data_IF_020487881447
#
_entry.id   IF_020487881447
#
_cell.length_a   1.000
_cell.length_b   1.000
_cell.length_c   1.000
_cell.angle_alpha   90.00
_cell.angle_beta   90.00
_cell.angle_gamma   90.00
#
_symmetry.space_group_name_H-M   'P 1'
#
loop_
_entity.id
_entity.type
_entity.pdbx_description
1 polymer ?
#
# COMPACT_ATOMS: atom_id res chain seq x y z
N UNK A 1 1.71 30.77 11.03
CA UNK A 1 0.50 29.87 11.97
C UNK A 1 0.85 28.73 11.28
N UNK A 2 0.67 27.44 12.14
CA UNK A 2 0.44 26.02 11.58
C UNK A 2 -0.21 25.73 12.46
N UNK A 3 -1.26 24.52 11.94
CA UNK A 3 -2.23 23.37 12.97
C UNK A 3 -1.68 22.11 12.78
N UNK A 4 -2.07 21.39 14.53
CA UNK A 4 -1.60 20.01 14.61
C UNK A 4 -2.69 19.31 14.09
N UNK A 5 -2.38 18.69 12.82
CA UNK A 5 -3.26 17.85 12.19
C UNK A 5 -3.46 16.39 13.19
N UNK A 6 -3.49 14.59 12.27
CA UNK A 6 -3.70 13.86 12.92
C UNK A 6 -2.30 13.26 12.75
N UNK A 7 -2.12 13.23 11.24
CA UNK A 7 -0.53 12.71 10.88
C UNK A 7 0.45 13.62 10.30
N UNK A 8 -0.03 14.82 10.10
CA UNK A 8 0.23 15.74 9.45
C UNK A 8 0.46 17.42 10.34
N UNK A 9 1.55 17.57 10.09
CA UNK A 9 1.37 19.47 10.18
C UNK A 9 0.71 20.18 9.07
N UNK A 10 -0.44 21.11 9.36
CA UNK A 10 -0.99 22.10 8.55
C UNK A 10 -0.48 23.29 8.25
N UNK A 11 -0.11 24.07 7.30
CA UNK A 11 0.56 25.06 7.36
C UNK A 11 0.08 25.91 5.62
N UNK A 12 0.06 27.02 5.73
CA UNK A 12 -0.12 27.88 4.69
C UNK A 12 0.95 27.60 3.52
N UNK A 13 0.69 27.39 2.28
CA UNK A 13 1.52 26.79 1.46
C UNK A 13 2.54 27.90 0.76
N UNK A 14 4.03 27.80 1.16
CA UNK A 14 4.92 28.56 0.32
C UNK A 14 5.33 28.69 -1.60
N UNK A 15 4.27 27.24 -1.82
CA UNK A 15 4.77 26.88 -2.64
C UNK A 15 3.47 27.82 -4.12
N UNK A 16 1.95 28.34 -3.43
CA UNK A 16 1.49 29.30 -4.20
C UNK A 16 2.26 30.70 -4.30
N UNK A 17 2.14 31.27 -5.32
CA UNK A 17 2.49 32.72 -5.54
C UNK A 17 1.42 33.57 -5.23
N UNK A 18 1.28 34.37 -3.89
CA UNK A 18 0.73 35.38 -3.38
C UNK A 18 0.96 36.86 -4.35
N UNK A 19 -0.09 36.35 -5.20
CA UNK A 19 -0.43 37.96 -5.39
C UNK A 19 -0.47 38.63 -4.64
N UNK A 20 0.41 39.86 -4.74
CA UNK A 20 0.64 40.70 -3.31
C UNK A 20 -0.19 42.11 -3.35
N UNK A 21 -1.49 41.60 -4.23
CA UNK A 21 -2.51 42.73 -3.99
C UNK A 21 -4.32 42.08 -3.71
N UNK A 22 -4.10 41.28 -3.09
CA UNK A 22 -5.70 41.44 -2.04
C UNK A 22 -5.29 41.23 -0.76
N UNK A 23 -6.39 42.06 -0.14
CA UNK A 23 -6.88 42.19 1.24
C UNK A 23 -6.97 40.34 1.66
N UNK A 24 -5.75 40.44 2.74
CA UNK A 24 -5.90 38.82 3.75
C UNK A 24 -7.08 39.14 4.39
N UNK A 25 -8.21 38.00 3.77
CA UNK A 25 -9.40 37.07 4.04
C UNK A 25 -9.47 36.94 5.72
N UNK A 26 -10.07 37.31 6.78
CA UNK A 26 -10.55 36.96 7.86
C UNK A 26 -9.49 35.87 8.49
N UNK A 27 -8.92 35.55 9.56
CA UNK A 27 -8.41 34.52 10.05
C UNK A 27 -8.74 32.79 10.24
N UNK A 28 -9.92 33.30 9.73
CA UNK A 28 -10.95 31.85 9.84
C UNK A 28 -11.04 30.64 8.60
N UNK A 29 -10.48 31.18 7.49
CA UNK A 29 -10.44 30.71 5.99
C UNK A 29 -9.77 30.91 4.59
N UNK A 30 -8.13 30.42 5.52
CA UNK A 30 -7.46 30.01 4.34
C UNK A 30 -7.48 28.96 4.46
N UNK A 31 -7.90 27.28 3.63
CA UNK A 31 -7.36 26.20 3.89
C UNK A 31 -5.75 25.96 3.90
N UNK A 32 -5.72 25.09 4.94
CA UNK A 32 -4.03 25.02 4.80
C UNK A 32 -3.73 24.01 3.60
N UNK A 33 -3.03 24.14 2.69
CA UNK A 33 -2.80 23.59 1.80
C UNK A 33 -1.06 23.18 1.59
N UNK A 34 -0.47 22.94 2.75
CA UNK A 34 0.55 22.32 2.58
C UNK A 34 0.82 21.60 3.75
N UNK A 35 0.89 19.81 3.91
CA UNK A 35 0.75 19.19 4.96
C UNK A 35 2.27 18.66 4.92
N UNK A 36 2.78 18.48 6.18
CA UNK A 36 4.01 17.96 6.31
C UNK A 36 3.66 16.39 7.47
N UNK A 37 4.14 15.20 7.22
CA UNK A 37 4.13 14.34 7.77
C UNK A 37 4.94 14.67 9.01
N UNK A 38 4.52 14.45 10.44
CA UNK A 38 4.76 14.14 11.52
C UNK A 38 6.19 13.21 11.62
N UNK A 39 6.20 11.91 10.77
CA UNK A 39 7.27 10.68 11.66
C UNK A 39 8.42 11.70 10.43
N UNK A 40 7.86 11.61 8.98
CA UNK A 40 9.11 11.19 7.83
C UNK A 40 9.25 13.26 7.59
N UNK A 41 8.86 13.94 7.85
CA UNK A 41 9.11 15.10 7.13
C UNK A 41 8.69 15.50 6.13
N UNK A 42 8.22 14.80 5.59
CA UNK A 42 8.13 14.93 4.29
C UNK A 42 6.42 15.79 4.11
N UNK A 43 6.64 16.28 2.38
CA UNK A 43 5.85 17.45 2.55
C UNK A 43 4.97 17.07 1.18
N UNK A 44 3.49 17.23 1.39
CA UNK A 44 2.44 17.28 -0.06
C UNK A 44 1.84 18.74 0.12
N UNK A 45 1.82 19.91 -0.93
CA UNK A 45 1.14 21.05 -1.30
C UNK A 45 0.09 20.42 -1.56
N UNK A 46 -1.31 20.19 -1.41
CA UNK A 46 -2.48 19.94 -2.09
C UNK A 46 -2.79 21.14 -3.11
N UNK A 47 -2.36 22.14 -3.30
CA UNK A 47 -3.00 23.26 -4.29
C UNK A 47 -2.12 23.10 -5.64
N UNK A 48 -0.62 23.01 -4.95
CA UNK A 48 0.43 22.85 -6.17
C UNK A 48 0.49 21.06 -6.74
N UNK A 49 0.53 20.59 -5.80
CA UNK A 49 0.86 19.38 -6.01
C UNK A 49 2.42 19.09 -5.73
N UNK A 50 2.92 20.52 -5.17
CA UNK A 50 4.32 19.76 -5.07
C UNK A 50 5.10 18.71 -3.97
N UNK A 51 5.29 17.69 -3.77
CA UNK A 51 6.00 16.90 -2.84
C UNK A 51 7.59 16.67 -2.80
N UNK A 52 7.43 16.35 -1.69
CA UNK A 52 9.22 15.91 -1.32
C UNK A 52 9.38 15.65 0.05
N UNK A 53 11.15 15.50 0.55
CA UNK A 53 11.20 15.14 1.51
C UNK A 53 11.29 16.21 2.65
N UNK A 54 12.05 15.97 3.47
CA UNK A 54 12.26 17.39 4.51
C UNK A 54 13.94 17.87 4.04
N UNK A 55 14.33 17.46 3.53
CA UNK A 55 15.33 18.17 2.66
C UNK A 55 15.15 19.52 1.41
N UNK A 56 14.37 18.49 0.50
CA UNK A 56 13.54 19.02 -0.52
C UNK A 56 12.87 20.25 -0.07
N UNK A 57 12.23 20.16 0.99
CA UNK A 57 11.03 21.39 1.78
C UNK A 57 12.76 22.82 2.11
N UNK A 58 13.15 22.02 3.28
CA UNK A 58 14.71 22.95 3.60
C UNK A 58 14.92 23.58 2.50
N UNK A 59 15.45 23.31 1.84
CA UNK A 59 16.05 24.03 0.75
C UNK A 59 14.86 24.90 -0.50
N UNK A 60 13.84 24.54 0.01
CA UNK A 60 12.89 25.51 -0.97
C UNK A 60 12.39 26.74 -0.29
N UNK A 61 12.59 26.66 1.44
CA UNK A 61 12.70 27.77 2.31
C UNK A 61 13.63 28.32 1.98
N UNK A 62 14.56 28.01 2.58
CA UNK A 62 16.26 28.46 2.20
C UNK A 62 16.34 29.40 0.99
N UNK A 63 15.88 29.21 0.10
CA UNK A 63 15.68 29.60 -1.63
C UNK A 63 14.90 30.82 -1.23
N UNK A 64 13.41 30.77 -1.25
CA UNK A 64 12.74 31.75 -1.24
C UNK A 64 13.13 33.14 -0.06
N UNK A 65 13.81 33.08 0.78
CA UNK A 65 14.66 33.55 1.70
C UNK A 65 15.88 34.62 1.15
N UNK A 66 16.63 33.79 0.13
CA UNK A 66 17.83 34.65 -0.72
C UNK A 66 16.95 35.08 -1.76
N UNK A 67 15.37 35.11 -2.01
CA UNK A 67 14.74 35.75 -3.25
C UNK A 67 14.98 35.23 -4.66
N UNK A 68 15.16 33.69 -4.33
CA UNK A 68 15.59 32.94 -5.52
C UNK A 68 14.30 31.84 -5.94
N UNK A 69 13.82 32.11 -7.48
CA UNK A 69 12.68 31.33 -7.32
C UNK A 69 12.79 30.12 -7.19
N UNK A 70 12.36 29.07 -6.28
CA UNK A 70 12.61 27.51 -6.23
C UNK A 70 12.35 26.92 -7.60
N UNK A 71 13.94 25.93 -7.32
CA UNK A 71 14.05 24.84 -8.72
C UNK A 71 12.28 24.14 -9.60
N UNK A 72 12.49 24.28 -10.31
CA UNK A 72 10.91 23.40 -10.90
C UNK A 72 11.21 22.05 -10.70
N UNK A 73 10.06 21.27 -10.17
CA UNK A 73 10.06 19.95 -9.87
C UNK A 73 10.82 19.12 -11.20
N UNK A 74 11.64 18.58 -10.54
CA UNK A 74 12.89 17.48 -10.93
C UNK A 74 11.79 17.05 -12.01
N UNK A 75 12.43 17.16 -13.54
CA UNK A 75 11.63 16.29 -14.64
C UNK A 75 11.67 14.78 -14.08
N UNK A 76 10.95 14.35 -14.10
CA UNK A 76 10.34 12.96 -13.97
C UNK A 76 10.96 12.32 -14.76
N UNK A 77 12.20 11.29 -14.52
CA UNK A 77 12.78 10.29 -14.96
C UNK A 77 12.41 9.75 -16.54
N UNK A 78 13.54 9.35 -17.58
CA UNK A 78 12.53 9.16 -18.37
C UNK A 78 11.63 7.85 -18.67
N UNK A 79 11.78 6.91 -17.24
CA UNK A 79 10.99 6.18 -17.29
C UNK A 79 9.82 6.35 -17.15
N UNK A 80 9.93 7.23 -15.98
CA UNK A 80 8.26 7.64 -15.41
C UNK A 80 8.12 8.25 -16.40
N UNK A 81 8.41 9.00 -17.45
CA UNK A 81 7.62 9.34 -18.45
C UNK A 81 7.22 8.45 -19.49
N UNK A 82 8.07 7.74 -19.72
CA UNK A 82 7.17 6.60 -20.80
C UNK A 82 6.30 5.66 -20.10
N UNK A 83 6.42 5.43 -18.92
CA UNK A 83 5.31 4.45 -18.24
C UNK A 83 3.85 5.48 -18.51
N UNK A 84 4.53 6.97 -18.16
CA UNK A 84 2.67 7.89 -18.06
C UNK A 84 2.17 8.33 -19.61
N UNK A 85 3.52 7.90 -20.77
CA UNK A 85 2.70 8.03 -21.97
C UNK A 85 1.98 6.62 -22.38
N UNK A 86 2.50 5.03 -21.97
CA UNK A 86 1.76 3.96 -21.89
C UNK A 86 0.42 3.88 -21.22
N UNK A 87 0.67 4.54 -19.88
CA UNK A 87 -0.46 4.73 -19.01
C UNK A 87 -2.19 5.72 -20.05
N UNK A 88 -1.37 6.47 -20.94
CA UNK A 88 -2.54 7.01 -21.48
C UNK A 88 -2.98 6.77 -23.02
N UNK A 89 -1.80 6.02 -23.83
CA UNK A 89 -2.03 5.55 -24.71
C UNK A 89 -3.19 4.17 -24.34
N UNK A 90 -3.19 2.91 -23.12
CA UNK A 90 -3.84 2.09 -22.92
C UNK A 90 -4.93 3.11 -22.17
N UNK A 91 -5.27 4.13 -21.68
CA UNK A 91 -6.51 4.79 -21.19
C UNK A 91 -7.15 5.41 -22.66
N UNK A 92 -6.75 5.72 -23.48
CA UNK A 92 -7.19 6.27 -24.86
C UNK A 92 -8.03 4.98 -25.96
N UNK A 93 -7.53 3.91 -25.52
CA UNK A 93 -7.18 2.57 -26.37
C UNK A 93 -8.98 1.88 -25.12
N UNK A 94 -9.36 2.34 -24.40
CA UNK A 94 -10.03 1.65 -23.18
C UNK A 94 -11.42 2.47 -23.89
N UNK A 95 -12.22 1.51 -23.63
CA UNK A 95 -13.81 2.14 -23.65
C UNK A 95 -14.54 2.67 -22.23
N UNK A 96 -15.24 3.12 -22.02
CA UNK A 96 -15.86 3.57 -21.28
C UNK A 96 -17.11 2.24 -20.99
N UNK A 97 -16.84 1.32 -19.88
CA UNK A 97 -17.07 0.04 -19.08
C UNK A 97 -19.09 0.41 -19.88
N UNK A 98 -19.52 1.33 -19.30
CA UNK A 98 -20.92 1.81 -19.57
C UNK A 98 -21.21 2.21 -20.69
N UNK A 99 -20.39 2.41 -22.26
CA UNK A 99 -20.73 3.00 -22.99
C UNK A 99 -20.21 1.46 -24.47
N UNK A 100 -19.88 0.44 -23.99
CA UNK A 100 -19.59 -0.29 -24.94
C UNK A 100 -20.87 -0.78 -25.84
N UNK A 101 -20.60 -0.77 -26.97
CA UNK A 101 -21.79 -0.76 -27.87
C UNK A 101 -22.94 -2.23 -28.25
N UNK A 102 -22.23 -2.79 -27.36
CA UNK A 102 -23.21 -4.35 -27.44
C UNK A 102 -23.31 -4.66 -25.85
N UNK A 103 -24.60 -4.27 -25.78
CA UNK A 103 -25.30 -4.35 -24.31
C UNK A 103 -25.21 -6.20 -23.59
N UNK A 104 -25.28 -7.16 -24.05
CA UNK A 104 -24.91 -8.68 -24.05
C UNK A 104 -23.05 -8.59 -23.52
N UNK A 105 -22.24 -8.07 -24.63
CA UNK A 105 -20.92 -8.03 -24.11
C UNK A 105 -20.21 -6.82 -23.06
N UNK A 106 -21.44 -6.08 -22.52
CA UNK A 106 -21.47 -5.07 -21.34
C UNK A 106 -21.88 -5.99 -20.03
N UNK A 107 -22.98 -6.25 -20.08
CA UNK A 107 -23.52 -8.04 -19.33
C UNK A 107 -22.38 -8.79 -18.84
N UNK A 108 -21.85 -9.80 -20.26
CA UNK A 108 -20.84 -10.48 -19.44
C UNK A 108 -19.50 -10.06 -19.18
N UNK A 109 -19.55 -8.49 -19.46
CA UNK A 109 -18.00 -8.21 -18.51
C UNK A 109 -18.49 -8.14 -17.58
N UNK A 110 -19.63 -7.40 -16.90
CA UNK A 110 -19.96 -7.36 -15.70
C UNK A 110 -19.97 -8.67 -15.07
N UNK A 111 -20.50 -9.57 -15.31
CA UNK A 111 -21.00 -10.62 -14.51
C UNK A 111 -19.20 -11.52 -14.23
N UNK A 112 -18.47 -11.34 -15.22
CA UNK A 112 -17.14 -11.94 -15.14
C UNK A 112 -16.35 -11.52 -14.19
N UNK A 113 -16.31 -9.57 -13.94
CA UNK A 113 -15.98 -9.54 -12.65
C UNK A 113 -16.64 -9.27 -11.23
N UNK A 114 -17.81 -9.94 -11.80
CA UNK A 114 -18.44 -10.00 -10.33
C UNK A 114 -19.28 -8.71 -10.05
N UNK A 115 -19.55 -7.79 -10.72
CA UNK A 115 -19.94 -6.34 -10.58
C UNK A 115 -21.35 -6.16 -11.43
N UNK A 116 -21.89 -7.14 -11.65
CA UNK A 116 -23.31 -7.12 -12.62
C UNK A 116 -24.72 -6.23 -11.60
N UNK A 117 -24.16 -5.78 -10.16
CA UNK A 117 -25.38 -5.24 -9.55
C UNK A 117 -24.63 -3.28 -9.21
N UNK A 118 -23.51 -3.04 -10.17
CA UNK A 118 -22.53 -2.54 -10.21
C UNK A 118 -22.95 -1.04 -10.93
N UNK A 119 -23.82 -0.60 -11.03
CA UNK A 119 -24.77 0.55 -11.81
C UNK A 119 -23.95 1.41 -12.99
N UNK A 120 -24.35 1.66 -13.92
CA UNK A 120 -23.74 2.88 -15.42
C UNK A 120 -23.31 4.02 -14.81
N UNK A 121 -24.03 4.54 -13.56
CA UNK A 121 -23.66 5.62 -12.92
C UNK A 121 -22.65 5.84 -12.17
N UNK A 122 -22.79 4.76 -11.44
CA UNK A 122 -21.14 4.46 -10.58
C UNK A 122 -19.82 4.32 -11.70
N UNK A 123 -19.98 3.70 -12.32
CA UNK A 123 -18.99 3.30 -13.22
C UNK A 123 -18.80 4.64 -13.88
N UNK A 124 -19.55 5.36 -14.36
CA UNK A 124 -19.61 6.64 -14.86
C UNK A 124 -18.53 7.58 -14.04
N UNK A 125 -18.89 7.82 -13.16
CA UNK A 125 -18.47 8.47 -11.74
C UNK A 125 -16.74 8.42 -11.71
N UNK A 126 -16.77 7.03 -11.27
CA UNK A 126 -15.46 6.44 -11.38
C UNK A 126 -14.55 6.36 -12.52
N UNK A 127 -14.93 6.76 -13.86
CA UNK A 127 -14.38 6.12 -14.74
C UNK A 127 -13.94 5.15 -15.15
N UNK A 128 -14.85 3.90 -15.18
CA UNK A 128 -13.99 2.92 -14.95
C UNK A 128 -14.22 2.01 -16.55
N UNK A 129 -12.99 1.82 -17.30
CA UNK A 129 -13.04 1.42 -18.64
C UNK A 129 -12.93 0.13 -18.36
N UNK A 130 -12.98 -0.22 -19.93
CA UNK A 130 -12.43 -1.87 -19.93
C UNK A 130 -11.56 -1.86 -21.77
N UNK A 131 -10.57 -2.61 -21.71
CA UNK A 131 -9.27 -2.74 -22.61
C UNK A 131 -9.61 -3.93 -23.12
N UNK A 132 -10.50 -4.12 -24.48
CA UNK A 132 -11.14 -5.28 -24.95
C UNK A 132 -9.64 -6.22 -25.43
N UNK A 133 -8.82 -6.02 -25.72
CA UNK A 133 -7.42 -6.24 -26.10
C UNK A 133 -6.39 -7.47 -24.81
N UNK A 134 -7.01 -6.83 -23.88
CA UNK A 134 -6.29 -7.50 -22.67
C UNK A 134 -7.29 -8.18 -21.69
N UNK A 135 -8.50 -8.45 -22.17
CA UNK A 135 -9.84 -8.42 -21.40
C UNK A 135 -9.86 -7.59 -20.05
N UNK A 136 -9.04 -6.71 -19.72
CA UNK A 136 -9.01 -6.15 -18.68
C UNK A 136 -9.89 -5.17 -18.81
N UNK A 137 -10.18 -4.39 -17.07
CA UNK A 137 -10.83 -3.67 -16.39
C UNK A 137 -9.62 -2.65 -16.17
N UNK A 138 -9.98 -1.33 -16.53
CA UNK A 138 -9.46 -0.12 -16.60
C UNK A 138 -9.56 0.84 -15.42
N UNK A 139 -9.29 1.16 -14.13
CA UNK A 139 -9.21 1.88 -12.98
C UNK A 139 -8.00 3.09 -13.01
N UNK A 140 -8.88 4.35 -13.53
CA UNK A 140 -8.00 5.42 -13.25
C UNK A 140 -7.57 6.15 -12.56
N UNK A 141 -6.55 6.79 -11.90
CA UNK A 141 -6.22 7.48 -10.77
C UNK A 141 -5.81 8.72 -11.74
N UNK A 142 -6.95 9.75 -11.13
CA UNK A 142 -6.78 11.07 -11.94
C UNK A 142 -6.16 11.50 -10.44
N UNK A 143 -5.39 13.19 -10.76
CA UNK A 143 -4.95 14.39 -10.08
C UNK A 143 -5.98 14.73 -9.81
N UNK A 144 -6.33 15.19 -7.84
CA UNK A 144 -7.16 15.83 -7.05
C UNK A 144 -7.82 17.05 -7.63
N UNK A 145 -6.90 17.56 -8.67
CA UNK A 145 -6.87 18.96 -8.87
C UNK A 145 -7.59 19.51 -9.90
N UNK A 146 -6.55 18.87 -11.21
CA UNK A 146 -7.28 18.93 -12.42
C UNK A 146 -7.75 17.84 -13.38
N UNK A 147 -8.07 16.43 -12.71
CA UNK A 147 -8.51 15.51 -13.17
C UNK A 147 -7.58 14.68 -13.88
N UNK A 148 -6.22 14.91 -14.38
CA UNK A 148 -5.39 14.52 -15.52
C UNK A 148 -4.94 13.16 -15.12
N UNK A 149 -4.94 12.25 -16.15
CA UNK A 149 -4.85 11.45 -15.69
C UNK A 149 -3.23 10.88 -14.81
N UNK A 150 -2.94 10.35 -14.18
CA UNK A 150 -1.50 10.03 -13.73
C UNK A 150 -1.27 9.10 -13.60
N UNK A 151 -2.10 7.71 -14.01
CA UNK A 151 -1.81 6.53 -13.63
C UNK A 151 -3.00 5.70 -13.84
N UNK A 152 -2.79 4.58 -13.81
CA UNK A 152 -3.90 3.43 -14.07
C UNK A 152 -3.77 1.86 -13.55
N UNK A 153 -4.65 1.25 -13.00
CA UNK A 153 -4.64 -0.26 -12.86
C UNK A 153 -5.55 -1.00 -13.41
N UNK A 154 -5.02 -2.18 -13.80
CA UNK A 154 -5.23 -3.11 -14.78
C UNK A 154 -5.78 -4.14 -13.86
N UNK A 155 -7.08 -4.82 -14.24
CA UNK A 155 -7.51 -6.32 -13.15
C UNK A 155 -7.67 -6.44 -14.68
N UNK A 156 -7.52 -7.90 -14.56
CA UNK A 156 -7.39 -9.22 -15.23
C UNK A 156 -8.23 -10.31 -14.77
N UNK A 157 -9.41 -10.93 -14.93
CA UNK A 157 -9.70 -12.31 -14.54
C UNK A 157 -8.97 -13.41 -15.50
N UNK A 158 -7.94 -14.49 -14.86
CA UNK A 158 -7.65 -15.62 -15.29
C UNK A 158 -8.68 -16.90 -14.49
N UNK A 159 -8.81 -17.62 -15.14
CA UNK A 159 -9.20 -19.49 -14.45
C UNK A 159 -8.28 -20.24 -14.41
N UNK A 160 -7.83 -20.41 -12.99
CA UNK A 160 -7.35 -21.53 -12.45
C UNK A 160 -7.74 -22.71 -12.19
N UNK A 161 -8.40 -23.09 -12.92
CA UNK A 161 -9.16 -24.45 -12.50
C UNK A 161 -10.47 -23.83 -12.49
N UNK A 162 -11.23 -24.23 -11.45
CA UNK A 162 -12.35 -23.79 -10.72
C UNK A 162 -12.29 -22.38 -9.98
N UNK A 163 -11.25 -22.23 -9.69
CA UNK A 163 -10.75 -20.75 -9.13
C UNK A 163 -10.52 -19.60 -9.81
N UNK A 164 -11.21 -18.63 -9.63
CA UNK A 164 -11.08 -17.14 -10.60
C UNK A 164 -9.93 -16.70 -9.64
N UNK A 165 -8.78 -16.31 -10.44
CA UNK A 165 -7.40 -15.02 -9.88
C UNK A 165 -7.63 -13.79 -10.61
N UNK A 166 -7.94 -12.88 -9.77
CA UNK A 166 -7.55 -11.64 -10.37
C UNK A 166 -5.82 -11.39 -10.71
N UNK A 167 -5.77 -10.72 -11.52
CA UNK A 167 -4.40 -10.47 -11.96
C UNK A 167 -4.32 -8.95 -11.87
N UNK A 168 -3.65 -8.06 -11.40
CA UNK A 168 -3.26 -6.83 -11.37
C UNK A 168 -2.14 -6.48 -11.88
N UNK A 169 -2.19 -5.42 -12.52
CA UNK A 169 -0.93 -4.32 -13.39
C UNK A 169 -1.32 -3.05 -12.52
N UNK A 170 -0.20 -2.07 -12.75
CA UNK A 170 0.00 -0.76 -12.42
C UNK A 170 0.80 -0.01 -12.66
N UNK A 171 0.20 1.39 -13.56
CA UNK A 171 0.76 1.90 -14.67
C UNK A 171 1.02 3.25 -13.96
N UNK A 172 2.01 4.18 -13.83
CA UNK A 172 3.46 3.12 -13.62
C UNK A 172 3.38 2.91 -12.17
N UNK A 173 4.43 2.01 -12.08
CA UNK A 173 5.23 0.96 -11.22
C UNK A 173 4.76 1.64 -9.85
N UNK A 174 4.66 1.30 -8.61
CA UNK A 174 4.37 1.28 -7.19
C UNK A 174 5.36 2.55 -6.88
N UNK A 175 6.74 2.54 -6.93
CA UNK A 175 7.93 3.32 -6.53
C UNK A 175 7.59 4.41 -7.11
N UNK A 176 7.48 4.82 -7.45
CA UNK A 176 7.19 6.62 -8.35
C UNK A 176 6.01 6.98 -8.39
N UNK A 177 4.96 6.30 -7.61
CA UNK A 177 3.17 6.67 -7.27
C UNK A 177 2.30 6.53 -6.23
N UNK A 178 2.31 7.91 -5.88
CA UNK A 178 1.51 8.17 -4.19
C UNK A 178 0.03 8.74 -4.52
N UNK A 179 -0.88 8.19 -5.49
CA UNK A 179 -2.28 8.20 -5.23
C UNK A 179 -3.52 7.48 -5.04
N UNK A 180 -4.50 7.93 -4.84
CA UNK A 180 -5.75 6.96 -4.36
C UNK A 180 -6.60 6.97 -5.51
N UNK A 181 -7.18 5.55 -5.93
CA UNK A 181 -8.76 5.55 -6.64
C UNK A 181 -9.56 6.09 -6.15
N UNK A 182 -10.23 7.16 -6.83
CA UNK A 182 -11.06 7.83 -5.98
C UNK A 182 -11.32 9.36 -5.87
N UNK A 183 -10.03 9.54 -5.50
CA UNK A 183 -9.35 10.62 -5.09
C UNK A 183 -9.82 12.01 -5.60
N UNK A 184 -10.39 12.05 -6.77
CA UNK A 184 -11.14 13.54 -7.43
C UNK A 184 -12.51 13.67 -7.01
N UNK A 185 -13.13 12.52 -6.64
CA UNK A 185 -14.41 12.67 -6.20
C UNK A 185 -14.54 12.72 -4.84
N UNK A 186 -13.65 13.42 -3.94
CA UNK A 186 -13.86 13.80 -2.46
C UNK A 186 -13.92 14.77 -2.75
N UNK A 187 -15.07 15.72 -1.87
CA UNK A 187 -15.85 16.93 -2.06
C UNK A 187 -14.74 17.38 -0.76
N UNK A 188 -14.47 18.72 -0.43
CA UNK A 188 -14.30 19.72 0.45
C UNK A 188 -15.47 19.41 2.03
N UNK A 189 -16.62 18.92 1.62
CA UNK A 189 -17.38 18.75 3.11
C UNK A 189 -17.09 17.42 3.28
N UNK A 190 -16.85 16.53 2.36
CA UNK A 190 -16.44 14.73 2.82
C UNK A 190 -15.63 15.30 4.68
N UNK A 191 -16.77 14.63 5.36
CA UNK A 191 -15.83 14.85 6.85
C UNK A 191 -15.59 13.32 7.18
N UNK A 192 -16.18 12.14 6.30
CA UNK A 192 -15.86 10.50 6.35
C UNK A 192 -15.51 9.86 5.41
N UNK A 193 -14.90 8.98 5.70
CA UNK A 193 -14.34 8.71 4.28
C UNK A 193 -14.12 6.54 4.85
N UNK A 194 -14.23 5.87 3.54
CA UNK A 194 -14.13 4.62 3.97
C UNK A 194 -13.15 3.77 2.89
N UNK A 195 -11.80 3.36 3.57
CA UNK A 195 -10.89 2.70 2.78
C UNK A 195 -11.14 1.35 2.62
N UNK A 196 -10.78 1.42 1.69
CA UNK A 196 -10.87 -0.37 0.75
C UNK A 196 -9.49 -0.76 0.04
N UNK A 197 -9.19 -1.87 0.31
CA UNK A 197 -7.99 -2.55 -0.56
C UNK A 197 -8.29 -2.79 -1.90
N UNK A 198 -9.18 -2.49 -2.79
CA UNK A 198 -9.65 -2.60 -3.92
C UNK A 198 -10.43 -1.86 -4.52
N UNK A 199 -10.29 -1.20 -5.65
CA UNK A 199 -11.61 -0.70 -6.49
C UNK A 199 -12.36 -0.76 -6.81
N UNK A 200 -13.04 -2.23 -6.81
CA UNK A 200 -14.08 -2.91 -7.46
C UNK A 200 -15.02 -2.54 -5.94
N UNK A 201 -14.28 -2.74 -4.53
CA UNK A 201 -15.19 -2.22 -3.01
C UNK A 201 -15.39 -0.93 -3.20
N UNK A 202 -14.36 -0.19 -3.27
CA UNK A 202 -14.72 1.64 -3.54
C UNK A 202 -16.06 1.59 -4.35
N UNK A 203 -16.64 1.13 -5.46
CA UNK A 203 -17.45 1.27 -6.39
C UNK A 203 -18.80 0.68 -5.43
N UNK A 204 -18.67 -0.23 -4.99
CA UNK A 204 -19.72 -1.06 -3.95
C UNK A 204 -20.23 -0.43 -3.22
N UNK A 205 -19.33 0.51 -2.17
CA UNK A 205 -19.62 1.46 -0.96
C UNK A 205 -20.19 2.55 -1.51
N UNK A 206 -19.31 3.34 -2.60
CA UNK A 206 -20.22 4.78 -2.59
C UNK A 206 -21.13 4.18 -3.12
N UNK A 207 -21.57 3.28 -4.28
CA UNK A 207 -23.07 3.02 -4.82
C UNK A 207 -24.20 2.50 -3.54
N UNK A 208 -23.75 2.09 -2.69
CA UNK A 208 -24.84 1.63 -1.60
C UNK A 208 -24.74 2.44 -0.16
N UNK A 209 -24.14 3.30 -0.39
CA UNK A 209 -24.02 4.30 1.11
C UNK A 209 -23.81 5.74 0.69
N UNK A 210 -23.01 5.94 -0.27
CA UNK A 210 -23.00 7.35 -0.98
C UNK A 210 -21.85 8.21 -0.30
N UNK A 211 -20.77 7.31 0.83
CA UNK A 211 -19.73 7.82 1.66
C UNK A 211 -18.62 8.17 0.69
N UNK A 212 -17.80 8.73 0.87
CA UNK A 212 -16.68 8.97 0.49
C UNK A 212 -16.23 8.10 0.17
N UNK A 213 -15.52 6.97 -0.66
CA UNK A 213 -14.55 5.81 -1.08
C UNK A 213 -13.52 6.01 -1.40
N UNK A 214 -12.68 5.36 -1.32
CA UNK A 214 -11.32 5.52 -1.45
C UNK A 214 -9.91 4.36 -1.61
N UNK A 215 -9.63 3.70 -2.46
CA UNK A 215 -9.32 2.46 -2.46
C UNK A 215 -7.59 2.59 -2.63
N UNK A 216 -6.63 1.82 -1.72
CA UNK A 216 -5.43 1.43 -1.88
C UNK A 216 -4.67 1.19 -2.94
N UNK A 217 -3.66 1.63 -3.53
CA UNK A 217 -3.44 1.31 -4.15
C UNK A 217 -2.32 -0.43 -4.22
N UNK A 218 -1.76 -0.12 -3.64
CA UNK A 218 -1.46 -1.83 -2.64
C UNK A 218 -2.15 -2.67 -2.18
N UNK A 219 -3.30 -2.21 -1.72
CA UNK A 219 -4.38 -2.59 -0.82
C UNK A 219 -4.08 -2.69 0.17
N UNK A 220 -3.97 -4.00 1.29
CA UNK A 220 -3.82 -4.63 2.35
C UNK A 220 -2.42 -4.56 2.44
N UNK A 221 -1.60 -4.54 1.25
CA UNK A 221 -0.27 -4.56 1.70
C UNK A 221 0.95 -3.53 2.44
N UNK A 222 0.26 -2.39 1.55
CA UNK A 222 0.65 -1.34 2.39
C UNK A 222 0.14 -0.12 2.70
N UNK A 223 0.26 1.06 3.26
CA UNK A 223 -0.28 2.32 3.45
C UNK A 223 1.11 3.29 3.35
N UNK A 224 1.33 3.64 1.95
CA UNK A 224 2.58 4.60 2.43
C UNK A 224 2.42 6.07 3.01
N UNK A 225 3.35 6.62 4.00
CA UNK A 225 3.13 7.62 4.56
C UNK A 225 2.94 8.94 3.87
N UNK A 226 3.10 9.04 2.16
CA UNK A 226 2.86 9.77 1.73
C UNK A 226 1.34 10.14 0.98
N UNK A 227 0.62 9.47 1.31
CA UNK A 227 -0.83 9.39 1.28
C UNK A 227 -1.60 9.64 2.45
N UNK A 228 -0.98 9.95 3.45
CA UNK A 228 -1.86 10.87 4.44
C UNK A 228 -2.08 12.39 4.15
N UNK A 229 -1.53 12.72 3.87
CA UNK A 229 -2.25 14.49 3.77
C UNK A 229 -3.21 14.35 2.89
N UNK A 230 -3.61 13.19 1.90
CA UNK A 230 -5.10 13.24 0.89
C UNK A 230 -5.88 12.33 2.60
N UNK A 231 -5.46 12.05 3.49
CA UNK A 231 -6.58 11.39 4.37
C UNK A 231 -6.77 12.66 5.58
N UNK A 232 -6.08 13.76 5.76
CA UNK A 232 -6.09 14.88 6.75
C UNK A 232 -7.82 15.62 6.97
N UNK A 233 -8.46 15.67 6.01
CA UNK A 233 -9.44 16.34 5.70
C UNK A 233 -10.57 15.87 6.58
N UNK A 234 -10.51 14.14 6.99
CA UNK A 234 -11.60 13.48 7.19
C UNK A 234 -11.85 12.99 8.73
N UNK A 235 -12.78 13.55 9.50
CA UNK A 235 -12.85 13.32 10.90
C UNK A 235 -12.93 11.91 11.56
N UNK A 236 -13.55 11.01 10.45
CA UNK A 236 -13.57 9.81 11.00
C UNK A 236 -13.04 8.58 9.46
N UNK A 237 -12.49 7.83 9.77
CA UNK A 237 -12.41 6.90 8.44
C UNK A 237 -12.90 5.58 9.34
N UNK A 238 -12.87 4.89 8.00
CA UNK A 238 -13.17 3.61 8.54
C UNK A 238 -12.74 2.76 7.25
N UNK A 239 -11.64 1.65 8.07
CA UNK A 239 -10.94 0.91 7.75
C UNK A 239 -11.51 -0.66 6.83
N UNK A 240 -12.11 -0.92 5.85
CA UNK A 240 -12.35 -2.09 5.35
C UNK A 240 -11.77 -3.18 4.01
N UNK A 241 -10.62 -3.44 4.38
CA UNK A 241 -9.64 -3.24 3.76
C UNK A 241 -9.88 -4.49 2.75
N UNK A 242 -10.87 -6.01 3.19
CA UNK A 242 -11.01 -7.67 2.54
C UNK A 242 -11.62 -8.18 3.78
N UNK A 243 -11.50 -9.62 3.52
CA UNK A 243 -12.33 -10.54 3.82
C UNK A 243 -11.31 -11.82 4.26
N UNK A 244 -10.14 -11.30 4.97
CA UNK A 244 -9.09 -12.15 5.51
C UNK A 244 -8.60 -11.85 7.13
N UNK A 245 -8.08 -12.33 7.84
CA UNK A 245 -7.39 -12.33 8.86
C UNK A 245 -5.94 -11.34 8.49
N UNK A 246 -5.75 -11.54 7.16
CA UNK A 246 -4.69 -10.37 6.88
C UNK A 246 -4.57 -8.80 7.00
N UNK A 247 -6.14 -8.83 5.86
CA UNK A 247 -7.04 -7.86 6.09
C UNK A 247 -7.18 -6.87 7.38
N UNK A 248 -7.53 -7.61 8.28
CA UNK A 248 -7.87 -6.91 9.54
C UNK A 248 -6.98 -6.36 10.21
N UNK A 249 -5.78 -6.98 10.05
CA UNK A 249 -4.42 -7.14 11.02
C UNK A 249 -3.74 -5.86 10.55
N UNK A 250 -3.80 -5.13 9.27
CA UNK A 250 -3.26 -4.16 8.10
C UNK A 250 -4.06 -3.05 8.77
N UNK A 251 -5.45 -3.01 8.58
CA UNK A 251 -6.65 -2.24 8.96
C UNK A 251 -6.08 -1.87 10.90
N UNK A 252 -5.42 -2.58 11.38
CA UNK A 252 -4.90 -2.30 12.78
C UNK A 252 -3.99 -1.45 12.49
N UNK A 253 -2.95 -1.78 11.19
CA UNK A 253 -1.73 -1.23 11.74
C UNK A 253 -1.75 0.27 11.00
N UNK A 254 -2.51 0.10 9.96
CA UNK A 254 -2.84 1.39 8.93
C UNK A 254 -3.58 2.30 9.94
N UNK A 255 -4.57 1.96 10.96
CA UNK A 255 -4.87 2.93 11.94
C UNK A 255 -4.31 3.89 12.92
N UNK A 256 -2.84 3.41 13.35
CA UNK A 256 -2.08 3.65 13.77
C UNK A 256 -1.15 4.88 13.20
N UNK A 257 -1.21 4.80 11.89
CA UNK A 257 -0.71 6.14 11.13
C UNK A 257 -1.63 6.81 10.94
N UNK A 258 -3.12 6.18 11.00
CA UNK A 258 -4.36 7.48 10.70
C UNK A 258 -4.54 8.17 12.14
N UNK A 259 -3.98 7.84 13.04
CA UNK A 259 -4.25 8.08 14.65
C UNK A 259 -6.05 7.29 14.99
N UNK A 260 -5.45 6.50 15.95
CA UNK A 260 -6.20 5.73 16.64
C UNK A 260 -7.65 6.02 16.60
N UNK A 261 -7.89 7.34 17.15
CA UNK A 261 -9.05 7.72 17.54
C UNK A 261 -10.14 8.28 16.63
N UNK A 262 -9.44 8.27 15.29
CA UNK A 262 -10.91 8.89 14.19
C UNK A 262 -10.53 7.30 13.86
N UNK A 263 -10.10 6.35 13.72
CA UNK A 263 -10.30 4.94 12.61
C UNK A 263 -11.22 3.98 13.48
N UNK A 264 -12.10 3.50 12.55
CA UNK A 264 -13.12 2.67 12.69
C UNK A 264 -12.94 1.18 11.78
N UNK A 265 -12.78 -0.06 12.38
CA UNK A 265 -12.64 -1.32 11.62
C UNK A 265 -13.68 -2.19 11.22
N UNK A 266 -14.06 -2.37 10.17
CA UNK A 266 -14.34 -3.48 9.83
C UNK A 266 -13.84 -5.01 9.86
N UNK A 267 -14.55 -5.97 10.59
CA UNK A 267 -14.33 -7.27 10.66
C UNK A 267 -14.82 -8.23 9.90
N UNK A 268 -13.46 -8.90 9.36
CA UNK A 268 -14.35 -9.66 8.31
C UNK A 268 -15.12 -11.11 9.23
N UNK A 269 -16.25 -11.29 8.60
CA UNK A 269 -16.70 -12.52 8.76
C UNK A 269 -17.81 -12.93 7.82
N UNK A 270 -18.50 -14.17 7.84
CA UNK A 270 -19.76 -13.95 6.97
C UNK A 270 -20.89 -13.12 6.72
N UNK A 271 -20.76 -12.68 7.68
CA UNK A 271 -21.79 -11.40 7.91
C UNK A 271 -21.19 -10.25 7.65
N UNK A 272 -20.04 -9.59 7.24
CA UNK A 272 -19.31 -8.87 6.87
C UNK A 272 -17.90 -9.42 5.66
N UNK A 273 -18.56 -9.74 4.36
CA UNK A 273 -17.76 -9.92 3.71
C UNK A 273 -16.80 -9.01 2.67
N UNK A 274 -16.16 -8.81 2.17
CA UNK A 274 -15.48 -7.58 1.42
C UNK A 274 -16.52 -6.98 0.40
N UNK A 275 -16.88 -5.53 0.30
CA UNK A 275 -17.62 -4.72 0.11
C UNK A 275 -18.37 -5.29 -1.37
N UNK A 276 -17.73 -5.60 -2.20
CA UNK A 276 -18.59 -6.26 -3.67
C UNK A 276 -19.35 -6.99 -3.07
N UNK A 277 -18.79 -8.35 -2.52
CA UNK A 277 -19.55 -9.82 -1.76
C UNK A 277 -20.72 -8.98 -1.23
N UNK A 278 -20.71 -8.32 -0.06
CA UNK A 278 -21.55 -7.78 0.47
C UNK A 278 -22.43 -7.23 -0.09
N UNK A 279 -22.64 -6.21 -1.26
CA UNK A 279 -23.63 -5.68 -2.37
C UNK A 279 -24.08 -7.02 -3.25
N UNK A 280 -23.21 -7.76 -3.80
CA UNK A 280 -23.60 -8.69 -4.04
C UNK A 280 -24.63 -9.81 -3.54
N UNK A 281 -24.38 -10.18 -2.34
CA UNK A 281 -25.43 -10.72 -1.62
C UNK A 281 -26.97 -10.09 -0.95
N UNK A 282 -26.40 -8.90 -1.27
CA UNK A 282 -28.01 -8.12 -0.71
C UNK A 282 -27.67 -7.36 0.49
N UNK A 283 -26.64 -7.32 1.32
CA UNK A 283 -26.23 -6.85 2.52
C UNK A 283 -26.83 -5.85 2.60
N UNK A 284 -27.14 -4.85 3.84
CA UNK A 284 -26.75 -3.57 4.20
C UNK A 284 -25.30 -2.76 4.40
N UNK A 285 -24.71 -2.30 3.57
CA UNK A 285 -23.38 -2.20 3.42
C UNK A 285 -23.73 -0.98 4.97
N UNK A 286 -24.40 0.03 4.64
CA UNK A 286 -24.63 1.16 5.59
C UNK A 286 -25.11 0.68 7.40
N UNK A 287 -25.46 -0.46 7.48
CA UNK A 287 -25.76 -1.02 8.62
C UNK A 287 -24.25 -1.70 8.90
N UNK A 288 -23.38 -2.38 7.82
CA UNK A 288 -21.92 -3.03 8.51
C UNK A 288 -20.90 -2.09 8.70
N UNK A 289 -20.94 -0.87 8.24
CA UNK A 289 -20.12 0.72 8.58
C UNK A 289 -20.48 1.14 9.63
N UNK A 290 -21.73 1.44 10.37
CA UNK A 290 -22.28 1.42 11.82
C UNK A 290 -21.86 0.58 12.65
N UNK A 291 -21.94 -1.02 12.23
CA UNK A 291 -21.39 -2.23 13.13
C UNK A 291 -19.76 -1.90 13.39
N UNK A 292 -18.88 -0.86 12.42
CA UNK A 292 -17.59 -0.91 12.43
C UNK A 292 -16.73 -0.74 13.82
N UNK A 293 -15.97 -1.46 14.31
CA UNK A 293 -15.56 -1.55 15.71
C UNK A 293 -14.05 -0.54 15.61
N UNK A 294 -14.49 0.69 16.84
CA UNK A 294 -13.20 1.61 16.99
C UNK A 294 -11.84 0.89 17.20
N UNK A 295 -10.84 1.77 16.21
CA UNK A 295 -9.83 0.98 16.50
C UNK A 295 -8.95 1.75 17.61
N UNK A 296 -9.15 2.70 18.76
CA UNK A 296 -8.84 2.71 19.76
C UNK A 296 -8.99 1.80 21.14
N UNK A 297 -8.17 0.71 21.56
CA UNK A 297 -8.29 0.18 22.43
C UNK A 297 -7.79 1.01 23.79
N UNK A 298 -8.40 0.35 25.08
CA UNK A 298 -7.79 1.18 26.15
C UNK A 298 -6.93 0.53 26.61
N UNK A 299 -5.55 0.62 26.97
CA UNK A 299 -4.37 0.20 27.28
C UNK A 299 -4.68 -1.48 28.11
N UNK A 300 -5.61 -1.24 29.19
CA UNK A 300 -6.37 -2.82 29.50
C UNK A 300 -8.20 -3.26 28.91
N UNK A 301 -7.90 -4.20 28.62
CA UNK A 301 -9.01 -5.18 28.11
C UNK A 301 -9.30 -5.86 29.06
N UNK A 302 -10.46 -6.03 28.66
CA UNK A 302 -11.21 -7.17 29.88
C UNK A 302 -11.58 -8.55 28.58
N UNK A 303 -11.57 -9.72 29.07
CA UNK A 303 -12.28 -11.06 28.11
C UNK A 303 -13.28 -10.80 27.69
N UNK A 304 -14.46 -9.88 28.51
CA UNK A 304 -15.66 -9.58 27.72
C UNK A 304 -15.39 -8.62 26.25
N UNK A 305 -14.61 -7.95 27.03
CA UNK A 305 -14.11 -7.14 25.34
C UNK A 305 -13.37 -8.12 24.18
N UNK A 306 -12.54 -9.14 24.79
CA UNK A 306 -12.09 -9.77 23.50
C UNK A 306 -12.84 -10.77 23.17
N UNK A 307 -13.84 -11.31 23.95
CA UNK A 307 -14.59 -12.43 23.64
C UNK A 307 -14.81 -13.15 22.24
N UNK A 308 -15.41 -11.85 21.24
CA UNK A 308 -15.55 -11.78 20.20
C UNK A 308 -14.41 -11.85 18.68
N UNK A 309 -13.00 -11.35 19.49
CA UNK A 309 -11.85 -11.91 18.76
C UNK A 309 -11.40 -12.76 18.87
N UNK A 310 -11.47 -13.79 20.15
CA UNK A 310 -10.54 -14.98 20.61
C UNK A 310 -11.62 -16.17 19.55
N UNK A 311 -13.34 -15.94 19.73
CA UNK A 311 -13.99 -17.03 18.69
C UNK A 311 -13.67 -16.79 17.45
N UNK A 312 -12.91 -15.65 16.82
CA UNK A 312 -13.09 -15.28 15.46
C UNK A 312 -11.46 -15.95 15.13
N UNK A 313 -10.75 -15.89 16.04
CA UNK A 313 -9.28 -16.58 15.96
C UNK A 313 -9.75 -18.09 16.37
N UNK A 314 -10.69 -18.64 16.80
CA UNK A 314 -10.75 -20.20 17.55
C UNK A 314 -11.57 -20.92 15.75
N UNK A 315 -12.60 -19.98 15.10
CA UNK A 315 -13.17 -20.31 13.88
C UNK A 315 -11.84 -20.56 13.10
N UNK A 316 -11.27 -19.34 12.43
CA UNK A 316 -10.63 -19.39 11.23
C UNK A 316 -9.25 -19.57 12.10
N UNK A 317 -8.89 -21.08 12.73
CA UNK A 317 -8.01 -21.77 13.21
C UNK A 317 -6.71 -21.49 12.29
N UNK A 318 -6.61 -21.85 10.46
CA UNK A 318 -5.95 -21.68 9.36
C UNK A 318 -5.33 -20.85 9.24
N UNK A 319 -6.19 -19.62 9.16
CA UNK A 319 -5.30 -17.76 9.26
C UNK A 319 -5.17 -17.43 10.06
N UNK A 320 -4.88 -18.32 11.45
CA UNK A 320 -4.16 -17.48 12.71
C UNK A 320 -3.01 -18.26 12.46
N UNK A 321 -2.87 -19.50 11.49
CA UNK A 321 -1.83 -20.25 12.04
C UNK A 321 -0.39 -19.74 10.85
N UNK A 322 -0.79 -18.42 10.95
CA UNK A 322 0.39 -18.08 9.95
C UNK A 322 0.27 -17.91 8.48
N UNK A 323 1.20 -17.37 7.96
CA UNK A 323 1.39 -17.51 6.74
C UNK A 323 2.27 -18.96 6.06
N UNK A 324 1.67 -19.91 5.42
CA UNK A 324 1.85 -20.93 5.31
C UNK A 324 3.07 -20.60 3.97
N UNK A 325 4.05 -21.26 3.93
CA UNK A 325 4.69 -21.39 2.73
C UNK A 325 4.46 -22.18 1.68
N UNK A 326 4.21 -21.62 0.23
CA UNK A 326 4.02 -22.52 -0.82
C UNK A 326 5.11 -23.41 -1.19
N UNK A 327 6.36 -22.97 -1.26
CA UNK A 327 7.32 -23.85 -1.83
C UNK A 327 7.86 -24.62 -0.66
N UNK A 328 7.43 -24.89 0.67
CA UNK A 328 7.78 -25.62 2.02
C UNK A 328 6.43 -26.76 2.75
N UNK A 329 6.12 -27.26 1.76
CA UNK A 329 4.44 -28.23 2.37
C UNK A 329 5.39 -28.90 4.01
N UNK A 330 6.52 -29.20 4.08
CA UNK A 330 6.78 -30.04 5.09
C UNK A 330 7.32 -29.00 6.17
N UNK A 331 7.82 -27.62 6.12
CA UNK A 331 7.93 -26.59 7.10
C UNK A 331 6.70 -26.60 7.42
N UNK A 332 5.40 -26.25 6.81
CA UNK A 332 4.29 -25.64 7.69
C UNK A 332 3.64 -27.20 8.08
N UNK A 333 4.08 -28.14 8.15
CA UNK A 333 3.68 -29.65 9.13
C UNK A 333 4.68 -29.03 10.09
N UNK A 334 5.69 -28.83 10.43
CA UNK A 334 6.29 -28.93 11.44
C UNK A 334 6.10 -27.09 12.35
N UNK A 335 6.30 -26.31 11.14
CA UNK A 335 6.46 -24.32 12.18
C UNK A 335 4.67 -24.02 11.86
N UNK A 336 4.08 -24.97 11.38
CA UNK A 336 2.28 -24.29 11.21
C UNK A 336 2.14 -23.10 10.45
N UNK A 337 3.84 -22.29 9.77
CA UNK A 337 3.95 -21.10 8.71
C UNK A 337 4.14 -20.35 9.59
N UNK A 338 4.77 -18.90 9.24
CA UNK A 338 5.37 -17.79 9.42
C UNK A 338 3.83 -17.00 10.20
N UNK A 339 4.73 -16.88 11.58
CA UNK A 339 3.99 -16.08 12.24
C UNK A 339 4.49 -14.79 13.14
N UNK A 340 3.36 -13.87 12.95
CA UNK A 340 4.26 -12.43 13.52
C UNK A 340 4.80 -12.23 15.12
N UNK A 341 5.78 -11.44 15.57
CA UNK A 341 6.13 -11.94 16.84
C UNK A 341 7.28 -12.67 17.13
N UNK A 342 7.21 -13.77 16.13
CA UNK A 342 8.36 -14.55 16.14
C UNK A 342 9.73 -14.21 15.73
N UNK A 343 10.47 -14.78 16.34
CA UNK A 343 11.99 -14.89 16.55
C UNK A 343 12.61 -16.06 15.80
N UNK A 344 12.86 -16.22 14.82
CA UNK A 344 13.44 -17.65 14.11
C UNK A 344 14.69 -17.32 14.09
N UNK A 345 15.67 -18.35 15.09
CA UNK A 345 17.14 -18.67 14.69
C UNK A 345 17.56 -19.52 13.71
N UNK A 346 17.84 -19.03 12.66
CA UNK A 346 18.76 -20.44 11.81
C UNK A 346 20.21 -20.60 11.48
N UNK A 347 20.40 -21.94 11.90
CA UNK A 347 22.11 -21.93 12.41
C UNK A 347 22.79 -22.80 11.67
N UNK A 348 23.96 -22.75 11.65
CA UNK A 348 24.51 -24.39 10.48
C UNK A 348 25.92 -24.03 10.08
N UNK A 349 26.95 -24.36 9.66
CA UNK A 349 28.24 -24.13 9.34
C UNK A 349 28.15 -23.39 8.35
N UNK A 350 29.65 -22.66 8.40
CA UNK A 350 29.47 -22.31 6.67
C UNK A 350 29.61 -23.02 5.29
N UNK A 351 28.80 -22.21 4.50
CA UNK A 351 29.29 -22.96 2.93
C UNK A 351 27.61 -23.86 3.13
N UNK A 352 26.81 -24.20 4.58
CA UNK A 352 26.06 -25.27 4.78
C UNK A 352 24.83 -24.67 3.27
N UNK A 353 24.70 -23.60 2.73
CA UNK A 353 23.32 -23.19 2.16
C UNK A 353 22.41 -22.29 2.62
N UNK A 354 22.74 -22.10 3.98
CA UNK A 354 22.09 -21.10 4.78
C UNK A 354 21.42 -20.05 4.35
N UNK A 355 21.92 -18.96 3.34
CA UNK A 355 21.81 -17.39 3.02
C UNK A 355 20.53 -17.89 1.85
N UNK A 356 21.00 -18.86 0.89
CA UNK A 356 20.38 -19.81 -0.20
C UNK A 356 18.72 -19.87 0.37
N UNK A 357 18.98 -20.47 1.61
CA UNK A 357 17.63 -21.51 1.81
C UNK A 357 16.60 -20.33 2.84
N UNK A 358 17.46 -19.02 2.96
CA UNK A 358 16.52 -18.02 3.78
C UNK A 358 16.13 -17.12 2.70
N UNK A 359 17.05 -16.64 1.77
CA UNK A 359 16.47 -16.08 0.81
C UNK A 359 15.65 -16.46 -0.31
N UNK A 360 14.93 -17.86 -0.37
CA UNK A 360 13.94 -18.54 -1.12
C UNK A 360 12.99 -18.82 0.09
N UNK A 361 13.51 -19.09 1.07
CA UNK A 361 11.91 -18.64 2.33
C UNK A 361 11.33 -17.34 2.92
N UNK A 362 12.24 -16.37 2.21
CA UNK A 362 11.66 -14.68 2.55
C UNK A 362 11.23 -14.78 1.21
N UNK A 363 11.46 -15.30 0.23
CA UNK A 363 11.06 -15.06 -1.36
C UNK A 363 9.63 -15.68 -1.32
N UNK A 364 9.72 -16.93 -1.02
CA UNK A 364 8.18 -17.37 -0.60
C UNK A 364 7.20 -16.20 0.01
N UNK A 365 7.54 -15.77 1.27
CA UNK A 365 6.80 -14.95 1.83
C UNK A 365 6.28 -13.94 0.83
N UNK A 366 7.25 -13.20 0.50
CA UNK A 366 7.20 -11.85 -0.46
C UNK A 366 6.12 -12.15 -1.61
N UNK A 367 6.28 -13.22 -1.80
CA UNK A 367 5.56 -13.80 -3.34
C UNK A 367 3.48 -13.49 -2.41
N UNK A 368 3.65 -14.07 -1.26
CA UNK A 368 1.96 -14.29 -0.87
C UNK A 368 2.02 -12.37 -0.43
N UNK A 369 2.88 -11.67 -0.35
CA UNK A 369 2.26 -10.27 -0.17
C UNK A 369 2.53 -9.35 1.17
N UNK A 370 3.58 -10.67 1.88
CA UNK A 370 4.19 -10.15 3.30
C UNK A 370 5.28 -9.29 3.11
N UNK A 371 5.04 -7.90 3.20
CA UNK A 371 6.07 -6.95 3.61
C UNK A 371 7.40 -7.21 4.17
N UNK A 372 8.97 -7.70 3.02
CA UNK A 372 9.90 -8.07 4.24
C UNK A 372 11.15 -7.44 3.64
N UNK A 373 12.15 -7.34 5.06
CA UNK A 373 12.93 -6.37 4.80
C UNK A 373 14.66 -7.74 5.10
N UNK A 374 15.88 -7.07 4.33
CA UNK A 374 16.56 -7.75 4.57
C UNK A 374 17.54 -6.76 5.04
N UNK A 375 18.55 -7.34 6.17
CA UNK A 375 19.61 -6.92 6.69
C UNK A 375 20.43 -8.11 6.12
N UNK A 376 21.12 -7.52 5.11
CA UNK A 376 22.73 -8.36 4.60
C UNK A 376 24.10 -8.21 4.89
N UNK A 377 24.46 -8.19 6.25
CA UNK A 377 26.02 -7.65 6.59
C UNK A 377 26.85 -8.38 6.19
N UNK A 378 26.69 -9.64 5.43
CA UNK A 378 27.74 -11.10 4.69
C UNK A 378 28.07 -10.47 3.38
N UNK A 379 26.65 -10.41 2.87
CA UNK A 379 26.84 -10.42 1.19
C UNK A 379 26.24 -9.05 1.00
N UNK A 380 26.57 -8.25 -0.20
CA UNK A 380 26.46 -7.31 -1.07
C UNK A 380 25.01 -7.59 -1.32
N UNK A 381 23.97 -6.56 -1.51
CA UNK A 381 22.75 -6.26 -1.92
C UNK A 381 22.73 -6.70 -3.69
N UNK A 382 23.65 -6.54 -4.16
CA UNK A 382 23.86 -6.96 -6.06
C UNK A 382 23.85 -8.36 -6.30
N UNK A 383 24.33 -9.38 -4.81
CA UNK A 383 24.50 -10.84 -4.94
C UNK A 383 23.71 -11.62 -4.55
N UNK A 384 22.85 -10.48 -3.93
CA UNK A 384 21.87 -11.06 -2.90
C UNK A 384 20.32 -11.16 -3.80
N UNK A 385 20.30 -9.93 -4.58
CA UNK A 385 19.11 -9.54 -4.93
C UNK A 385 19.60 -10.81 -6.55
N UNK A 386 20.32 -10.94 -6.87
CA UNK A 386 20.76 -11.51 -7.89
C UNK A 386 20.61 -13.27 -7.77
N UNK A 387 20.80 -13.68 -6.38
CA UNK A 387 20.31 -14.86 -6.12
C UNK A 387 19.01 -14.97 -5.82
N UNK A 388 18.24 -14.31 -5.57
CA UNK A 388 16.98 -14.17 -5.24
C UNK A 388 15.91 -13.84 -6.01
N UNK A 389 16.30 -13.41 -7.63
CA UNK A 389 15.53 -13.38 -9.03
C UNK A 389 16.21 -14.64 -9.51
N UNK A 390 17.16 -15.42 -9.53
CA UNK A 390 17.58 -16.57 -9.87
C UNK A 390 16.39 -17.40 -9.18
N UNK A 391 16.47 -17.24 -8.34
CA UNK A 391 15.36 -18.09 -7.64
C UNK A 391 13.76 -18.01 -7.11
N UNK A 392 13.69 -16.56 -7.88
CA UNK A 392 12.05 -16.16 -8.35
C UNK A 392 11.41 -16.35 -9.62
N UNK A 393 12.61 -16.56 -11.04
CA UNK A 393 12.69 -17.14 -11.75
C UNK A 393 12.54 -18.72 -12.12
N UNK A 394 12.97 -19.34 -11.01
CA UNK A 394 13.23 -21.21 -11.10
C UNK A 394 14.16 -21.20 -11.89
N UNK A 395 14.83 -20.23 -12.82
CA UNK A 395 15.46 -21.10 -13.92
C UNK A 395 17.03 -20.37 -14.06
N UNK A 396 18.07 -20.33 -14.70
CA UNK A 396 19.27 -19.71 -14.42
C UNK A 396 19.36 -18.74 -15.82
N UNK A 397 19.35 -17.39 -15.27
CA UNK A 397 19.15 -16.49 -16.00
C UNK A 397 20.33 -15.83 -16.68
N UNK A 398 21.94 -16.50 -15.98
CA UNK A 398 22.60 -16.33 -16.42
C UNK A 398 22.73 -17.10 -18.05
N UNK A 399 21.82 -18.11 -18.81
CA UNK A 399 22.07 -18.49 -19.66
C UNK A 399 21.04 -18.20 -20.49
N UNK A 400 20.13 -17.16 -20.33
CA UNK A 400 18.74 -16.78 -20.57
C UNK A 400 18.55 -15.07 -20.44
N UNK A 401 19.44 -14.14 -20.69
CA UNK A 401 19.60 -13.03 -20.62
C UNK A 401 18.45 -12.28 -21.05
N UNK A 402 17.89 -12.49 -22.25
CA UNK A 402 16.70 -12.08 -23.09
C UNK A 402 15.77 -12.00 -22.07
N UNK A 403 15.63 -13.27 -21.22
CA UNK A 403 13.89 -12.78 -20.35
C UNK A 403 14.49 -11.87 -19.07
N UNK A 404 15.75 -11.29 -18.78
CA UNK A 404 16.22 -10.78 -17.82
C UNK A 404 15.28 -9.66 -17.49
N UNK A 405 14.68 -8.43 -18.13
CA UNK A 405 13.54 -7.72 -17.82
C UNK A 405 12.60 -7.99 -17.62
N UNK A 406 12.24 -8.86 -18.15
CA UNK A 406 10.99 -9.35 -18.04
C UNK A 406 10.82 -10.28 -16.12
N UNK A 407 12.23 -10.41 -15.97
CA UNK A 407 11.87 -11.29 -14.34
C UNK A 407 11.98 -10.07 -13.13
N UNK A 408 13.07 -9.39 -13.92
CA UNK A 408 13.62 -7.87 -13.06
C UNK A 408 12.10 -6.91 -12.47
N UNK A 409 11.52 -7.01 -13.63
CA UNK A 409 10.44 -6.21 -13.91
C UNK A 409 9.51 -7.32 -12.95
N UNK A 410 9.11 -8.35 -12.98
CA UNK A 410 8.33 -9.40 -11.77
C UNK A 410 8.59 -8.89 -10.28
N UNK A 411 9.82 -9.30 -10.05
CA UNK A 411 11.07 -9.39 -8.77
C UNK A 411 10.47 -7.69 -8.29
N UNK A 412 10.21 -6.72 -8.97
CA UNK A 412 10.63 -5.00 -8.26
C UNK A 412 8.64 -5.23 -7.89
N UNK A 413 7.68 -5.81 -8.35
CA UNK A 413 6.61 -5.91 -7.66
C UNK A 413 6.35 -6.31 -6.37
N UNK A 414 7.40 -7.01 -5.98
CA UNK A 414 7.34 -7.51 -4.78
C UNK A 414 7.54 -6.84 -3.71
N UNK A 415 7.02 -7.10 -2.55
CA UNK A 415 7.36 -5.96 -1.26
C UNK A 415 8.38 -6.74 -0.51
N UNK A 416 9.61 -6.30 -1.35
CA UNK A 416 10.82 -6.56 -0.82
C UNK A 416 12.00 -5.48 -0.80
N UNK A 417 11.99 -5.30 0.47
CA UNK A 417 13.49 -4.30 1.03
C UNK A 417 14.84 -4.67 1.25
N UNK A 418 15.76 -3.46 0.92
CA UNK A 418 16.75 -4.21 1.12
C UNK A 418 17.30 -2.95 2.28
N UNK A 419 18.58 -3.57 3.16
CA UNK A 419 19.32 -2.02 4.12
C UNK A 419 20.20 -2.25 3.35
N UNK A 420 20.78 -1.07 3.24
CA UNK A 420 22.11 -0.62 2.79
C UNK A 420 23.45 -0.90 3.44
N UNK A 421 23.46 -1.52 4.78
CA UNK A 421 24.19 -1.99 5.70
C UNK A 421 25.29 -3.35 5.13
N UNK A 422 26.21 -3.01 4.76
CA UNK A 422 27.34 -4.37 4.91
C UNK A 422 28.55 -4.12 5.81
N UNK A 423 28.90 -5.38 6.60
CA UNK A 423 29.80 -5.22 7.74
C UNK A 423 29.35 -4.97 9.22
N UNK A 424 30.30 -4.99 9.85
CA UNK A 424 29.97 -4.15 11.10
C UNK A 424 29.10 -2.79 11.55
N UNK A 425 27.91 -3.18 11.83
CA UNK A 425 27.40 -1.91 12.08
C UNK A 425 26.99 -1.57 13.60
N UNK A 426 26.29 -0.33 14.00
CA UNK A 426 25.86 0.01 15.25
C UNK A 426 24.19 -0.67 15.77
N UNK A 427 24.13 -1.31 16.50
CA UNK A 427 23.11 -2.22 16.52
C UNK A 427 21.51 -0.80 16.90
N UNK A 428 21.94 -0.12 17.37
CA UNK A 428 21.26 1.07 17.40
C UNK A 428 20.76 1.56 16.17
N UNK A 429 21.46 2.23 15.65
CA UNK A 429 21.35 2.44 13.72
C UNK A 429 20.82 1.31 13.42
N UNK A 430 21.28 -0.15 13.41
CA UNK A 430 20.02 -1.31 12.68
C UNK A 430 18.51 -1.15 12.92
N UNK A 431 18.29 -1.33 14.50
CA UNK A 431 17.15 -1.05 15.39
C UNK A 431 16.16 0.08 14.55
N UNK A 432 17.00 1.36 14.35
CA UNK A 432 15.87 2.49 14.16
C UNK A 432 15.57 2.37 12.60
N UNK A 433 16.75 1.89 12.34
CA UNK A 433 16.43 1.16 10.59
C UNK A 433 15.45 0.56 10.75
N UNK A 434 15.08 -0.76 10.90
CA UNK A 434 14.09 -1.61 11.36
C UNK A 434 12.81 -0.90 11.34
N UNK A 435 12.85 0.25 12.27
CA UNK A 435 11.58 0.90 13.00
C UNK A 435 11.13 1.42 11.87
N UNK A 436 12.01 2.72 11.50
CA UNK A 436 11.98 3.41 9.83
C UNK A 436 10.91 2.44 9.17
N UNK A 437 11.40 1.04 8.52
CA UNK A 437 11.41 0.79 7.15
C UNK A 437 10.16 -0.12 7.75
N UNK A 438 9.52 -0.70 9.18
CA UNK A 438 8.08 -0.95 9.03
C UNK A 438 7.41 0.20 9.05
N UNK A 439 7.86 1.63 9.71
CA UNK A 439 6.77 2.48 9.99
C UNK A 439 6.61 3.11 8.11
N UNK A 440 7.61 3.45 7.11
CA UNK A 440 7.39 3.41 5.78
C UNK A 440 6.66 2.67 4.56
N UNK A 441 7.02 1.16 5.26
CA UNK A 441 6.74 -0.16 4.18
C UNK A 441 6.14 -0.75 4.86
N UNK A 442 5.31 -0.70 5.97
CA UNK A 442 4.77 -2.15 6.71
C UNK A 442 5.38 -3.33 6.65
N UNK A 443 7.08 -3.01 6.69
CA UNK A 443 7.03 -4.39 7.19
C UNK A 443 6.81 -5.09 8.11
N UNK A 444 6.40 -6.37 7.66
CA UNK A 444 5.87 -7.33 8.85
C UNK A 444 6.74 -8.52 8.83
N UNK A 445 7.92 -9.00 7.99
CA UNK A 445 9.11 -9.74 7.91
C UNK A 445 10.46 -9.34 8.29
N UNK A 446 11.90 -9.31 8.76
CA UNK A 446 13.14 -9.35 8.97
C UNK A 446 13.67 -10.28 8.91
N UNK A 447 14.63 -10.35 7.65
CA UNK A 447 15.91 -11.03 7.83
C UNK A 447 17.40 -10.09 8.05
N UNK A 448 17.67 -11.08 9.32
CA UNK A 448 19.09 -10.41 9.37
C UNK A 448 19.87 -12.00 9.47
N UNK A 449 21.14 -11.29 8.24
CA UNK A 449 22.26 -12.03 8.00
C UNK A 449 23.28 -11.74 7.77
N UNK A 450 24.23 -11.61 8.68
CA UNK A 450 24.56 -12.59 9.27
C UNK A 450 24.67 -11.71 10.66
N UNK A 451 24.17 -12.26 11.93
CA UNK A 451 24.24 -11.93 12.80
C UNK A 451 25.80 -11.67 13.64
N UNK A 452 26.73 -12.39 13.28
CA UNK A 452 27.95 -12.34 13.68
C UNK A 452 28.44 -11.16 12.89
N UNK A 453 28.44 -10.90 11.64
CA UNK A 453 29.39 -9.74 11.02
C UNK A 453 28.62 -8.24 11.52
N UNK A 454 27.05 -8.31 11.90
CA UNK A 454 26.48 -7.00 12.39
C UNK A 454 27.20 -6.84 12.98
N UNK A 455 27.48 -7.56 14.66
CA UNK A 455 27.80 -7.05 16.25
C UNK A 455 29.31 -6.98 15.53
N UNK A 456 30.08 -7.57 14.97
CA UNK A 456 31.95 -7.52 14.92
C UNK A 456 31.66 -7.97 15.78
N UNK A 457 33.14 -8.13 16.48
CA UNK A 457 34.00 -8.93 17.13
C UNK A 457 35.01 -7.81 18.10
N UNK A 458 33.51 -7.11 18.66
CA UNK A 458 33.19 -6.68 20.20
C UNK A 458 33.76 -8.03 20.97
N UNK A 459 35.13 -8.21 21.51
CA UNK A 459 35.38 -8.87 22.68
C UNK A 459 33.96 -8.87 23.86
N UNK A 460 33.15 -9.56 23.87
CA UNK A 460 32.89 -10.00 24.82
C UNK A 460 33.61 -10.26 26.04
N UNK A 461 34.39 -9.66 27.02
CA UNK A 461 34.99 -9.82 27.85
C UNK A 461 33.97 -10.51 29.27
N UNK A 462 33.41 -11.67 28.73
CA UNK A 462 32.67 -12.07 29.76
C UNK A 462 33.45 -12.22 31.02
N UNK A 463 33.54 -10.99 31.94
CA UNK A 463 34.19 -11.19 33.52
C UNK A 463 33.38 -12.30 34.09
N UNK A 464 34.58 -13.35 34.39
CA UNK A 464 34.04 -14.47 34.85
C UNK A 464 33.63 -14.12 36.53
#
# INVERSE_FOLDING_TARGET
>A
PFHDGYSCLHTPSLFTNSREDQPLPPAASAPYTLFIDKTTGSFLCTATLAEGTWQDFQANVELRHRGVPAPSSEEPEEDTRRAREDARCIWDRALPLWELLDEDETSKTKAMFGISLVTDATLKRFGVRYLRAAKSLVFPWFSPRDATLKGLKLVRVEKKGDAIAYVEETLPRFDSYRNLFGLPLVGRRDTELVLTGWELDALALHQATGVASLALPRGATCLPPALLPYLEQFKRITLWLGEDLRSWEAAKLFARKLSLKRCSLVRPSDLQPRPLEALNQGLNLTKILRAALPASHKSIVSFRQLREEVFGELVNTEQVAGVKWARFPELNKLLKGHRRGELTVFTGPTGSGKTTFISEYALDLCMQGVCTLWGSFEINNVRLAKIMLTQFAAQRLEDQLELYDEWADRFEDLPLYFMTFHGQQNIKTVIDTMQHAVYMYDITHVVVDNLQFMMGHEHLSVDR
#
